data_IF_507018638713
#
_entry.id   IF_507018638713
#
_cell.length_a   1.000
_cell.length_b   1.000
_cell.length_c   1.000
_cell.angle_alpha   90.00
_cell.angle_beta   90.00
_cell.angle_gamma   90.00
#
_symmetry.space_group_name_H-M   'P 1'
#
loop_
_entity.id
_entity.type
_entity.pdbx_description
1 polymer ?
#
# COMPACT_ATOMS: atom_id res chain seq x y z
N UNK A 1 -0.32 -55.55 6.87
CA UNK A 1 -1.20 -54.56 6.82
C UNK A 1 -1.84 -53.88 7.44
N UNK A 2 -2.17 -54.04 8.55
CA UNK A 2 -2.64 -52.66 10.03
C UNK A 2 -1.90 -51.32 9.95
N UNK A 3 -0.57 -52.21 10.06
CA UNK A 3 0.49 -50.97 9.99
C UNK A 3 1.00 -50.17 8.98
N UNK A 4 0.54 -50.66 7.89
CA UNK A 4 0.76 -50.67 6.32
C UNK A 4 -0.42 -49.30 5.69
N UNK A 5 -1.50 -49.29 6.55
CA UNK A 5 -2.83 -48.57 6.24
C UNK A 5 -2.14 -47.18 7.69
N UNK A 6 -2.24 -48.01 8.53
CA UNK A 6 -1.69 -46.62 9.60
C UNK A 6 -0.52 -45.63 9.16
N UNK A 7 0.60 -46.25 8.54
CA UNK A 7 1.99 -45.57 7.93
C UNK A 7 1.25 -44.70 6.82
N UNK A 8 0.49 -44.93 6.07
CA UNK A 8 -0.35 -44.39 4.75
C UNK A 8 -0.85 -43.12 5.28
N UNK A 9 -1.71 -43.76 6.06
CA UNK A 9 -2.08 -42.73 6.84
C UNK A 9 -1.86 -41.41 7.83
N UNK A 10 -0.55 -41.92 8.57
CA UNK A 10 -0.01 -40.68 8.77
C UNK A 10 1.35 -39.69 7.82
N UNK A 11 1.65 -40.36 6.74
CA UNK A 11 1.79 -39.98 5.55
C UNK A 11 1.08 -38.76 4.84
N UNK A 12 -0.45 -39.11 4.82
CA UNK A 12 -1.15 -38.11 4.56
C UNK A 12 -1.68 -37.64 5.38
N UNK A 13 -1.61 -37.32 6.90
CA UNK A 13 -1.87 -35.99 7.32
C UNK A 13 -0.58 -35.36 7.27
N UNK A 14 0.44 -35.90 7.20
CA UNK A 14 2.01 -34.62 7.27
C UNK A 14 1.82 -33.86 6.11
N UNK A 15 1.26 -34.54 5.11
CA UNK A 15 1.26 -33.98 3.65
C UNK A 15 0.10 -32.75 3.89
N UNK A 16 -1.08 -33.14 4.53
CA UNK A 16 -2.20 -31.91 4.64
C UNK A 16 -1.71 -30.99 5.33
N UNK A 17 -1.28 -31.54 6.54
CA UNK A 17 -0.52 -30.47 7.52
C UNK A 17 0.70 -29.55 6.78
N UNK A 18 1.42 -29.77 6.29
CA UNK A 18 2.53 -28.83 4.98
C UNK A 18 1.99 -28.31 4.42
N UNK A 19 0.49 -28.47 3.52
CA UNK A 19 -0.45 -28.02 2.21
C UNK A 19 -0.77 -26.53 3.90
N UNK A 20 -1.77 -26.87 4.15
CA UNK A 20 -2.11 -25.91 5.24
C UNK A 20 -1.26 -25.18 5.89
N UNK A 21 -0.18 -25.19 6.51
CA UNK A 21 0.99 -24.44 7.15
C UNK A 21 1.22 -23.32 5.86
N UNK A 22 2.26 -24.24 4.53
CA UNK A 22 1.83 -23.46 3.22
C UNK A 22 1.42 -22.34 2.87
N UNK A 23 -0.21 -22.91 2.67
CA UNK A 23 -0.83 -21.87 2.39
C UNK A 23 -1.72 -20.94 3.36
N UNK A 24 -1.65 -21.24 4.61
CA UNK A 24 -1.26 -20.41 6.01
C UNK A 24 -0.49 -18.47 5.68
N UNK A 25 0.68 -19.48 5.55
CA UNK A 25 1.93 -18.90 4.90
C UNK A 25 2.02 -17.60 4.12
N UNK A 26 1.19 -18.51 2.83
CA UNK A 26 1.03 -17.63 1.68
C UNK A 26 0.01 -16.37 1.92
N UNK A 27 -1.25 -16.96 2.40
CA UNK A 27 -2.36 -15.74 2.74
C UNK A 27 -1.75 -15.00 3.53
N UNK A 28 -1.35 -15.18 4.81
CA UNK A 28 -0.26 -14.06 5.66
C UNK A 28 0.32 -12.97 4.94
N UNK A 29 1.63 -13.95 4.24
CA UNK A 29 2.28 -12.85 2.93
C UNK A 29 1.28 -12.07 1.80
N UNK A 30 -0.07 -12.61 1.29
CA UNK A 30 -0.29 -11.65 0.71
C UNK A 30 -1.11 -10.27 1.46
N UNK A 31 -1.56 -10.79 2.66
CA UNK A 31 -2.14 -9.42 3.33
C UNK A 31 -1.35 -8.70 3.57
N UNK A 32 -0.12 -9.02 4.55
CA UNK A 32 0.85 -7.93 4.76
C UNK A 32 1.76 -7.45 3.57
N UNK A 33 1.66 -8.50 2.66
CA UNK A 33 2.31 -7.12 1.64
C UNK A 33 0.97 -5.96 0.87
N UNK A 34 -0.18 -6.39 0.77
CA UNK A 34 -1.20 -5.66 0.69
C UNK A 34 -1.01 -4.35 1.57
N UNK A 35 -0.91 -4.73 3.12
CA UNK A 35 -1.45 -3.55 4.06
C UNK A 35 0.24 -2.77 4.20
N UNK A 36 1.45 -3.32 3.72
CA UNK A 36 2.23 -3.02 3.19
C UNK A 36 2.46 -1.77 2.35
N UNK A 37 1.98 -1.88 0.76
CA UNK A 37 1.46 -0.99 -0.41
C UNK A 37 1.13 -0.07 0.04
N UNK A 38 -0.36 -0.55 0.93
CA UNK A 38 -0.89 0.35 1.07
C UNK A 38 -0.54 1.45 2.09
N UNK A 39 0.08 1.28 3.05
CA UNK A 39 0.85 2.19 4.18
C UNK A 39 1.85 2.95 3.02
N UNK A 40 2.33 2.26 2.03
CA UNK A 40 3.45 2.91 1.23
C UNK A 40 2.97 4.00 0.50
N UNK A 41 1.78 3.62 -0.01
CA UNK A 41 0.75 4.49 -0.77
C UNK A 41 0.53 5.73 -0.22
N UNK A 42 -0.18 5.70 0.87
CA UNK A 42 -0.45 6.49 1.78
C UNK A 42 0.46 7.64 2.32
N UNK A 43 1.57 7.23 3.03
CA UNK A 43 2.65 7.80 3.24
C UNK A 43 3.61 8.57 2.10
N UNK A 44 3.50 7.90 0.67
CA UNK A 44 4.44 8.70 -0.18
C UNK A 44 3.27 9.86 -0.94
N UNK A 45 1.67 9.90 -0.53
CA UNK A 45 0.58 10.60 -0.99
C UNK A 45 0.74 11.69 -0.48
N UNK A 46 1.11 11.54 0.95
CA UNK A 46 0.97 12.38 2.09
C UNK A 46 2.17 13.28 1.69
N UNK A 47 3.52 12.84 1.44
CA UNK A 47 4.52 13.51 1.33
C UNK A 47 4.53 14.37 -0.02
N UNK A 48 3.63 14.02 -0.85
CA UNK A 48 3.67 14.82 -2.23
C UNK A 48 2.90 15.65 -1.85
N UNK A 49 1.92 15.69 -1.01
CA UNK A 49 0.56 16.58 -0.78
C UNK A 49 1.92 17.94 0.02
N UNK A 50 2.70 17.39 1.01
CA UNK A 50 3.49 18.48 1.48
C UNK A 50 4.27 19.36 0.78
N UNK A 51 4.81 18.77 -0.44
CA UNK A 51 5.63 19.04 -1.17
C UNK A 51 5.13 20.04 -2.06
N UNK A 52 3.73 19.57 -2.86
CA UNK A 52 3.05 20.60 -3.43
C UNK A 52 2.70 21.82 -2.54
N UNK A 53 2.14 21.49 -1.60
CA UNK A 53 1.92 22.63 -0.45
C UNK A 53 3.14 23.83 -0.42
N UNK A 54 3.93 23.20 0.03
CA UNK A 54 5.54 23.97 -0.18
C UNK A 54 6.03 24.83 -0.94
N UNK A 55 6.19 24.22 -2.59
CA UNK A 55 6.26 24.75 -3.50
C UNK A 55 5.19 25.61 -4.28
N UNK A 56 3.92 25.40 -3.93
CA UNK A 56 2.98 26.32 -3.93
C UNK A 56 2.72 27.34 -3.44
N UNK A 57 2.99 26.90 -2.08
CA UNK A 57 3.68 28.44 -1.38
C UNK A 57 4.46 29.30 -1.85
N UNK A 58 5.88 28.75 -2.03
CA UNK A 58 7.03 29.33 -2.39
C UNK A 58 6.85 29.68 -3.82
N UNK A 59 6.70 29.48 -4.96
CA UNK A 59 6.00 29.69 -5.96
C UNK A 59 5.35 31.15 -5.86
N UNK A 60 3.77 31.02 -5.67
CA UNK A 60 2.71 31.94 -5.25
C UNK A 60 2.96 33.17 -4.30
N UNK A 61 4.10 32.76 -3.55
CA UNK A 61 4.70 33.80 -2.87
C UNK A 61 6.01 34.98 -3.49
N UNK A 62 6.13 34.23 -4.48
CA UNK A 62 7.52 34.45 -5.46
C UNK A 62 7.39 35.23 -6.28
N UNK A 63 5.70 34.80 -6.91
CA UNK A 63 5.10 36.12 -7.72
C UNK A 63 3.97 36.73 -7.20
N UNK A 64 3.92 38.33 -7.20
CA UNK A 64 2.82 38.39 -6.68
C UNK A 64 1.59 38.84 -7.28
N UNK A 65 0.73 39.36 -6.58
CA UNK A 65 -0.85 39.86 -7.36
C UNK A 65 -0.86 38.81 -7.93
N UNK A 66 -2.33 38.62 -9.17
CA UNK A 66 -3.09 37.37 -9.83
C UNK A 66 -2.57 36.01 -10.28
N UNK A 67 -1.64 36.44 -10.65
CA UNK A 67 -0.53 35.34 -10.98
C UNK A 67 -0.61 34.46 -9.84
N UNK A 68 0.08 35.00 -8.94
CA UNK A 68 0.55 34.13 -7.80
C UNK A 68 -0.41 33.35 -7.10
N UNK A 69 -1.59 34.16 -7.03
CA UNK A 69 -3.23 33.27 -6.95
C UNK A 69 -3.28 32.18 -7.68
N UNK A 70 -3.59 32.42 -9.20
CA UNK A 70 -3.37 31.04 -9.89
C UNK A 70 -2.35 29.90 -9.78
N UNK A 71 -1.32 30.37 -9.35
CA UNK A 71 -0.69 29.17 -9.14
C UNK A 71 -1.07 28.64 -7.99
N UNK A 72 -1.25 29.06 -6.89
CA UNK A 72 -1.58 28.80 -5.29
C UNK A 72 -3.01 27.57 -5.68
N UNK A 73 -3.71 27.89 -6.20
CA UNK A 73 -5.18 27.63 -6.81
C UNK A 73 -4.79 26.27 -7.41
N UNK A 74 -4.32 26.16 -8.83
CA UNK A 74 -3.41 25.13 -9.82
C UNK A 74 -3.12 24.20 -8.85
N UNK A 75 -2.28 24.37 -7.96
CA UNK A 75 -1.70 23.31 -7.04
C UNK A 75 -2.62 23.20 -6.17
N UNK A 76 -3.30 23.48 -5.64
CA UNK A 76 -4.26 23.21 -4.63
C UNK A 76 -5.50 21.89 -4.93
N UNK A 77 -5.86 22.72 -6.68
CA UNK A 77 -6.74 21.56 -7.07
C UNK A 77 -6.25 20.07 -7.81
N UNK A 78 -4.64 20.43 -7.82
CA UNK A 78 -4.05 18.88 -8.18
C UNK A 78 -3.54 18.30 -6.84
N UNK A 79 -3.43 18.93 -5.92
CA UNK A 79 -3.57 18.75 -4.42
C UNK A 79 -4.98 17.57 -4.27
N UNK A 80 -6.27 17.93 -4.48
CA UNK A 80 -7.22 17.40 -4.07
C UNK A 80 -7.59 16.39 -5.58
N UNK A 81 -7.24 16.75 -6.65
CA UNK A 81 -7.12 15.49 -7.12
C UNK A 81 -6.32 14.08 -7.00
N UNK A 82 -5.27 14.35 -6.27
CA UNK A 82 -4.69 13.30 -5.27
C UNK A 82 -5.16 12.72 -3.83
N UNK A 83 -6.69 13.65 -3.59
CA UNK A 83 -7.25 12.92 -2.62
C UNK A 83 -8.60 11.87 -2.98
N UNK A 84 -7.95 11.64 -4.40
CA UNK A 84 -9.28 10.68 -5.45
C UNK A 84 -8.48 9.45 -5.17
N UNK A 85 -7.32 9.15 -5.57
CA UNK A 85 -6.13 7.93 -5.55
C UNK A 85 -6.34 7.53 -4.36
#
# INVERSE_FOLDING_TARGET
MLDDVKKELKKTAQKEAIALAIGHSMNQKKQTNKQKVKQSGEAKLSSLKTNMASVSESMGNSVKGEFGKKVKESFKKQGQNLDKF
#
